data_IF_091395674097
#
_entry.id   IF_091395674097
#
_cell.length_a   1.000
_cell.length_b   1.000
_cell.length_c   1.000
_cell.angle_alpha   90.00
_cell.angle_beta   90.00
_cell.angle_gamma   90.00
#
_symmetry.space_group_name_H-M   'P 1'
#
loop_
_entity.id
_entity.type
_entity.pdbx_description
1 polymer ?
#
# COMPACT_ATOMS: atom_id res chain seq x y z
N UNK A 1 -3.25 -4.37 30.83
CA UNK A 1 -3.52 -3.58 30.06
C UNK A 1 -3.38 -3.68 28.75
N UNK A 2 -4.14 -3.60 27.88
CA UNK A 2 -3.54 -3.76 26.03
C UNK A 2 -3.39 -2.01 25.64
N UNK A 3 -2.35 -2.20 25.04
CA UNK A 3 -2.20 -1.33 24.19
C UNK A 3 -2.63 -0.91 23.48
N UNK A 4 -3.27 0.56 23.02
CA UNK A 4 -3.97 0.64 21.52
C UNK A 4 -3.10 0.26 20.32
N UNK A 5 -1.56 0.34 20.72
CA UNK A 5 -1.53 0.17 19.39
C UNK A 5 -1.41 -2.04 19.06
N UNK A 6 -1.54 -2.14 20.20
CA UNK A 6 -1.35 -3.72 19.76
C UNK A 6 -2.69 -4.19 19.46
N UNK A 7 -3.77 -3.36 20.26
CA UNK A 7 -5.39 -3.66 19.48
C UNK A 7 -5.72 -3.52 17.80
N UNK A 8 -4.69 -2.35 17.34
CA UNK A 8 -4.66 -2.02 15.83
C UNK A 8 -5.37 -3.33 15.14
N UNK A 9 -6.33 -3.11 14.31
CA UNK A 9 -7.25 -4.13 13.54
C UNK A 9 -6.63 -3.95 11.87
N UNK A 10 -6.90 -4.90 11.27
CA UNK A 10 -6.99 -4.52 9.56
C UNK A 10 -7.95 -3.18 9.21
N UNK A 11 -8.45 -3.10 9.78
CA UNK A 11 -9.90 -2.01 8.83
C UNK A 11 -8.68 -0.67 9.54
N UNK A 12 -8.36 -0.40 10.63
CA UNK A 12 -7.18 0.60 11.06
C UNK A 12 -6.24 0.77 10.10
N UNK A 13 -5.74 0.00 9.70
CA UNK A 13 -4.32 0.01 8.55
C UNK A 13 -4.90 0.67 7.19
N UNK A 14 -6.13 0.23 6.70
CA UNK A 14 -6.95 0.19 5.49
C UNK A 14 -6.95 1.53 5.47
N UNK A 15 -7.41 2.63 6.78
CA UNK A 15 -7.56 3.79 6.63
C UNK A 15 -6.50 4.73 6.57
N UNK A 16 -5.31 4.33 6.81
CA UNK A 16 -4.34 5.00 6.88
C UNK A 16 -3.92 5.60 5.49
N UNK A 17 -3.31 6.66 5.33
CA UNK A 17 -2.92 7.49 3.94
C UNK A 17 -1.48 6.99 3.82
N UNK A 18 -1.72 6.29 2.91
CA UNK A 18 0.30 5.71 2.28
C UNK A 18 0.22 6.81 1.20
N UNK A 19 1.44 7.26 1.13
CA UNK A 19 1.42 7.86 0.15
C UNK A 19 2.43 7.05 -1.36
N UNK A 20 1.68 7.66 -2.41
CA UNK A 20 1.74 6.87 -3.62
C UNK A 20 2.50 7.08 -4.44
N UNK A 21 3.59 7.13 -5.18
CA UNK A 21 4.62 7.97 -6.36
C UNK A 21 4.05 6.91 -7.46
N UNK A 22 4.11 7.85 -8.46
CA UNK A 22 4.08 7.63 -9.89
C UNK A 22 4.46 8.00 -10.61
N UNK A 23 5.06 7.23 -11.43
CA UNK A 23 5.95 8.15 -12.84
C UNK A 23 5.97 7.42 -13.50
N UNK A 24 6.37 7.86 -14.75
CA UNK A 24 5.94 7.42 -16.03
C UNK A 24 7.35 6.20 -16.33
N UNK A 25 6.86 5.46 -17.05
CA UNK A 25 7.50 3.94 -17.31
C UNK A 25 8.44 4.38 -18.44
N UNK A 26 9.70 3.80 -18.66
CA UNK A 26 10.65 4.36 -20.46
C UNK A 26 9.92 3.07 -21.16
N UNK A 27 9.53 2.22 -21.04
CA UNK A 27 8.91 1.54 -22.09
C UNK A 27 7.35 1.78 -22.13
N UNK A 28 6.55 2.69 -21.73
CA UNK A 28 5.54 3.05 -21.85
C UNK A 28 4.49 2.91 -20.50
N UNK A 29 3.62 3.35 -20.63
CA UNK A 29 2.71 3.26 -19.37
C UNK A 29 3.23 4.34 -18.44
N UNK A 30 2.57 3.75 -16.84
CA UNK A 30 2.84 4.24 -15.71
C UNK A 30 3.08 3.45 -15.06
N UNK A 31 4.17 3.70 -13.55
CA UNK A 31 4.63 2.75 -12.31
C UNK A 31 4.18 3.43 -11.28
N UNK A 32 3.07 2.90 -10.53
CA UNK A 32 2.80 3.62 -9.13
C UNK A 32 3.83 2.51 -7.79
N UNK A 33 3.72 3.42 -6.80
CA UNK A 33 4.62 2.53 -5.68
C UNK A 33 4.52 3.40 -4.63
N UNK A 34 4.03 2.16 -2.99
CA UNK A 34 3.86 2.72 -1.62
C UNK A 34 5.26 2.16 -1.27
N UNK A 35 6.35 3.45 -0.75
CA UNK A 35 7.68 3.09 -0.48
C UNK A 35 7.55 2.33 0.79
N UNK A 36 6.58 3.11 1.65
CA UNK A 36 6.78 2.32 2.89
C UNK A 36 6.31 0.86 3.17
N UNK A 37 5.52 0.12 1.71
CA UNK A 37 5.15 -0.83 2.33
C UNK A 37 6.09 -1.96 0.98
N UNK A 38 7.53 -2.49 1.25
CA UNK A 38 8.05 -3.05 0.63
C UNK A 38 7.46 -4.29 -0.62
N UNK A 39 7.63 -3.77 -1.58
CA UNK A 39 7.00 -5.07 -2.37
C UNK A 39 5.58 -4.11 -3.10
N UNK A 40 4.97 -3.40 -2.44
CA UNK A 40 3.58 -3.19 -3.25
C UNK A 40 3.93 -2.52 -4.45
N UNK A 41 3.92 -2.23 -5.39
CA UNK A 41 3.61 -1.55 -6.33
C UNK A 41 3.21 -2.37 -7.73
N UNK A 42 2.96 -1.48 -8.60
CA UNK A 42 2.59 -2.20 -9.62
C UNK A 42 2.07 -1.07 -11.10
N UNK A 43 2.39 -1.03 -12.14
CA UNK A 43 2.82 -1.34 -13.59
C UNK A 43 1.56 -1.23 -14.62
N UNK A 44 0.72 0.43 -15.32
CA UNK A 44 -0.53 -0.10 -15.77
C UNK A 44 0.04 0.91 -17.28
N UNK A 45 -0.97 0.62 -18.31
CA UNK A 45 -0.75 1.55 -19.44
C UNK A 45 -1.49 2.87 -19.49
N UNK A 46 -2.31 3.31 -18.81
CA UNK A 46 -2.94 4.44 -18.19
C UNK A 46 -2.29 4.48 -16.10
N UNK A 47 -2.48 6.25 -16.48
CA UNK A 47 -2.67 6.82 -14.84
C UNK A 47 -3.84 6.52 -13.78
N UNK A 48 -4.99 6.02 -14.63
CA UNK A 48 -6.26 5.60 -13.99
C UNK A 48 -5.73 4.24 -13.43
N UNK A 49 -6.15 3.33 -15.01
CA UNK A 49 -5.71 2.00 -14.03
C UNK A 49 -4.78 2.12 -13.01
N UNK A 50 -3.52 2.63 -13.34
CA UNK A 50 -2.37 2.33 -11.91
C UNK A 50 -2.74 3.44 -10.51
N UNK A 51 -3.53 3.82 -10.77
CA UNK A 51 -4.28 4.52 -9.31
C UNK A 51 -5.07 2.87 -8.98
N UNK A 52 -5.61 2.99 -9.76
CA UNK A 52 -6.75 2.05 -9.23
C UNK A 52 -6.35 0.65 -8.82
N UNK A 53 -5.29 -0.25 -9.86
CA UNK A 53 -4.34 -0.91 -9.34
C UNK A 53 -3.58 -0.77 -7.69
N UNK A 54 -3.07 0.44 -7.54
CA UNK A 54 -1.62 0.57 -6.93
C UNK A 54 -2.80 0.49 -4.85
N UNK A 55 -4.27 1.01 -5.56
CA UNK A 55 -5.22 0.83 -4.00
C UNK A 55 -5.29 -0.37 -3.58
N UNK A 56 -5.93 -1.81 -5.09
CA UNK A 56 -5.69 -2.70 -4.83
C UNK A 56 -4.79 -3.67 -4.22
N UNK A 57 -3.94 -2.69 -5.14
CA UNK A 57 -2.23 -3.81 -4.07
C UNK A 57 -1.92 -3.46 -2.73
N UNK A 58 -2.46 -2.46 -2.79
CA UNK A 58 -2.51 -1.93 -1.13
C UNK A 58 -2.56 -2.53 0.23
N UNK A 59 -4.38 -2.69 -0.54
CA UNK A 59 -5.59 -3.41 0.37
C UNK A 59 -5.40 -4.96 0.73
N UNK A 60 -4.63 -5.62 -0.59
CA UNK A 60 -4.14 -6.47 -0.63
C UNK A 60 -2.78 -7.04 0.46
N UNK A 61 -2.04 -5.60 0.19
CA UNK A 61 -0.89 -6.09 0.92
C UNK A 61 -0.70 -6.13 2.54
N UNK A 62 -1.55 -5.23 2.61
CA UNK A 62 -1.99 -4.59 4.12
C UNK A 62 -2.73 -6.33 4.55
N UNK A 63 -3.85 -6.87 3.82
CA UNK A 63 -4.74 -8.32 4.19
C UNK A 63 -3.53 -9.22 4.67
N UNK A 64 -2.72 -9.07 3.66
CA UNK A 64 -1.86 -10.27 3.53
C UNK A 64 -0.62 -10.34 4.91
N UNK A 65 0.21 -9.26 4.83
CA UNK A 65 0.63 -9.04 6.23
C UNK A 65 0.46 -9.24 7.39
N UNK A 66 -1.02 -8.40 7.67
CA UNK A 66 -1.99 -8.42 8.84
C UNK A 66 -2.33 -10.38 9.38
N UNK A 67 -2.71 -10.58 8.30
CA UNK A 67 -2.98 -12.54 8.54
C UNK A 67 -1.55 -13.23 8.84
N UNK A 68 -0.54 -12.81 8.45
CA UNK A 68 0.69 -13.33 9.05
C UNK A 68 1.32 -12.62 9.96
N UNK A 69 0.45 -12.12 10.38
CA UNK A 69 0.89 -11.14 11.99
C UNK A 69 2.17 -10.84 12.02
N UNK A 70 2.54 -10.02 11.00
CA UNK A 70 4.22 -9.15 10.66
C UNK A 70 3.74 -8.26 10.70
N UNK A 71 4.75 -7.25 11.21
CA UNK A 71 4.55 -5.85 11.62
C UNK A 71 4.05 -5.03 10.15
N UNK A 72 3.33 -3.76 10.31
CA UNK A 72 2.93 -3.22 9.28
C UNK A 72 3.38 -1.78 9.49
N UNK A 73 4.20 -1.52 8.63
CA UNK A 73 4.71 -0.13 8.66
C UNK A 73 3.84 0.81 8.72
N UNK A 74 4.02 2.44 9.36
CA UNK A 74 2.96 3.48 9.04
C UNK A 74 3.33 4.34 8.21
N UNK A 75 2.81 4.89 7.78
CA UNK A 75 3.07 5.89 6.70
C UNK A 75 3.85 6.75 7.20
N UNK A 76 4.81 7.37 6.58
CA UNK A 76 5.79 8.50 7.00
C UNK A 76 5.12 9.49 6.40
N UNK A 77 5.16 11.08 6.87
CA UNK A 77 4.73 12.28 6.69
C UNK A 77 5.81 12.95 5.94
#
# INVERSE_FOLDING_TARGET
MINAVEARTLNYYLTLNYPITIYPDSDGGYVAQIKDLAGCLTQEETIEETIQNINEARDLWLETVYELGRKIPLPID
#
